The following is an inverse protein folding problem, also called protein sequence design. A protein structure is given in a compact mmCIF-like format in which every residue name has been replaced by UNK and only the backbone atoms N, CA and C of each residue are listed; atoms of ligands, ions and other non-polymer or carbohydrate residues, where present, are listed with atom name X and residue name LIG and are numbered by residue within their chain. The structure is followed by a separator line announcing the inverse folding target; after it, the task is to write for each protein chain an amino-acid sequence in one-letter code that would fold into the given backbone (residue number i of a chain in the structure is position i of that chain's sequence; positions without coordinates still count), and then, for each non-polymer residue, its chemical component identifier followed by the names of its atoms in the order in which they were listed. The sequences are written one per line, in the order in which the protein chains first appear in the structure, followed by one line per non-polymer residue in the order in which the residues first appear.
data_IF_218176175398
#
_entry.id   IF_218176175398
#
_cell.length_a   1.000
_cell.length_b   1.000
_cell.length_c   1.000
_cell.angle_alpha   90.00
_cell.angle_beta   90.00
_cell.angle_gamma   90.00
#
_symmetry.space_group_name_H-M   'P 1'
#
loop_
_entity.id
_entity.type
_entity.pdbx_description
1 polymer ?
#
# COMPACT_ATOMS: atom_id res chain seq x y z
N UNK A 1 33.00 39.63 12.84
CA UNK A 1 33.54 39.66 11.34
C UNK A 1 32.47 38.16 11.47
N UNK A 2 31.22 37.92 11.13
CA UNK A 2 30.87 36.53 11.02
C UNK A 2 31.08 36.30 9.44
N UNK A 3 31.88 35.19 9.58
CA UNK A 3 31.66 34.14 8.42
C UNK A 3 30.67 33.57 7.95
N UNK A 4 29.86 33.72 7.05
CA UNK A 4 28.89 32.92 5.90
C UNK A 4 28.85 31.76 6.00
N UNK A 5 28.45 30.62 6.71
CA UNK A 5 28.63 29.41 5.96
C UNK A 5 28.51 29.03 4.37
N UNK A 6 29.29 28.15 4.08
CA UNK A 6 29.48 27.59 2.24
C UNK A 6 27.88 27.41 1.68
N UNK A 7 27.34 28.43 0.82
CA UNK A 7 26.63 27.50 0.07
C UNK A 7 26.50 26.69 -0.23
N UNK A 8 26.07 25.50 0.20
CA UNK A 8 26.12 23.65 0.00
C UNK A 8 25.46 23.95 -1.54
N UNK A 9 25.99 23.68 -2.72
CA UNK A 9 25.34 23.67 -3.72
C UNK A 9 24.39 22.48 -3.92
N UNK A 10 23.10 22.15 -4.49
CA UNK A 10 22.33 21.04 -4.68
C UNK A 10 22.88 20.48 -5.30
N UNK A 11 23.22 19.04 -5.02
CA UNK A 11 24.02 18.08 -6.39
C UNK A 11 22.64 17.85 -7.11
N UNK A 12 22.88 18.38 -8.31
CA UNK A 12 21.38 17.75 -9.49
C UNK A 12 21.40 16.48 -9.46
N UNK A 13 22.40 15.64 -8.70
CA UNK A 13 22.00 14.02 -9.28
C UNK A 13 20.42 13.29 -9.38
N UNK A 14 20.39 12.93 -10.35
CA UNK A 14 19.50 12.11 -10.98
C UNK A 14 19.77 10.58 -11.10
N UNK A 15 19.45 9.91 -9.80
CA UNK A 15 19.35 8.95 -9.90
C UNK A 15 19.38 7.71 -11.00
N UNK A 16 18.86 8.50 -12.11
CA UNK A 16 18.51 7.23 -13.15
C UNK A 16 19.67 7.99 -14.31
N UNK A 17 20.51 8.99 -14.12
CA UNK A 17 21.48 9.37 -14.44
C UNK A 17 23.12 8.96 -14.29
N UNK A 18 22.79 8.78 -12.65
CA UNK A 18 24.57 8.17 -11.72
C UNK A 18 24.67 6.50 -11.84
N UNK A 19 23.31 6.26 -11.92
CA UNK A 19 23.63 4.78 -11.94
C UNK A 19 22.89 4.04 -12.86
N UNK A 20 23.17 4.05 -13.88
CA UNK A 20 22.77 3.36 -15.65
C UNK A 20 21.35 2.65 -15.11
N UNK A 21 20.29 2.87 -14.47
CA UNK A 21 19.46 2.25 -14.12
C UNK A 21 18.41 2.15 -15.20
N UNK A 22 18.06 0.87 -15.72
CA UNK A 22 16.93 1.06 -16.93
C UNK A 22 15.65 1.40 -16.26
N UNK A 23 14.56 1.47 -16.93
CA UNK A 23 13.29 2.12 -16.83
C UNK A 23 12.62 0.88 -15.69
N UNK A 24 12.79 -0.48 -15.78
CA UNK A 24 11.70 -1.52 -15.19
C UNK A 24 12.93 -1.25 -13.80
N UNK A 25 14.02 -0.95 -13.20
CA UNK A 25 14.96 -1.08 -12.04
C UNK A 25 14.22 0.10 -11.70
N UNK A 26 13.77 1.43 -12.32
CA UNK A 26 13.44 2.69 -11.49
C UNK A 26 12.48 2.26 -10.86
N UNK A 27 11.30 1.74 -11.73
CA UNK A 27 9.59 1.36 -11.50
C UNK A 27 9.97 0.59 -10.67
N UNK A 28 10.89 -0.47 -9.76
CA UNK A 28 10.81 -1.38 -9.16
C UNK A 28 11.89 -0.62 -7.86
N UNK A 29 12.21 0.30 -7.82
CA UNK A 29 12.79 0.89 -6.83
C UNK A 29 11.24 2.13 -6.20
N UNK A 30 10.74 2.63 -7.19
CA UNK A 30 9.74 3.40 -6.46
C UNK A 30 8.42 2.10 -5.99
N UNK A 31 8.45 1.11 -6.36
CA UNK A 31 7.29 0.03 -5.73
C UNK A 31 8.19 -0.05 -4.49
N UNK A 32 9.65 -0.23 -4.30
CA UNK A 32 9.73 -0.41 -2.42
C UNK A 32 9.39 0.40 -1.69
N UNK A 33 9.89 1.79 -2.24
CA UNK A 33 9.98 3.25 -1.81
C UNK A 33 8.19 3.31 -1.48
N UNK A 34 7.62 2.96 -2.38
CA UNK A 34 5.84 3.61 -2.10
C UNK A 34 5.70 2.44 -1.26
N UNK A 35 5.87 0.76 -1.13
CA UNK A 35 5.29 0.22 -0.31
C UNK A 35 5.80 0.50 1.21
N UNK A 36 7.32 1.20 1.52
CA UNK A 36 7.55 1.38 2.51
C UNK A 36 6.48 2.37 3.22
N UNK A 37 6.10 3.50 2.21
CA UNK A 37 5.30 4.81 3.11
C UNK A 37 3.75 4.08 3.33
N UNK A 38 3.58 3.09 2.17
CA UNK A 38 2.18 2.93 2.59
C UNK A 38 1.92 2.05 4.08
N UNK A 39 3.03 1.42 4.09
CA UNK A 39 2.86 0.52 5.24
C UNK A 39 3.68 1.38 6.56
N UNK A 40 4.14 2.03 6.83
CA UNK A 40 4.11 2.70 7.41
C UNK A 40 2.94 3.40 8.54
N UNK A 41 2.77 3.26 9.68
CA UNK A 41 1.74 3.30 11.04
C UNK A 41 1.85 5.00 11.30
N UNK A 42 2.81 5.49 11.38
CA UNK A 42 3.36 6.91 12.18
C UNK A 42 2.97 7.62 11.00
N UNK A 43 2.74 7.35 9.59
CA UNK A 43 2.63 8.34 8.46
C UNK A 43 1.08 8.79 8.23
N UNK A 44 0.67 9.93 8.34
CA UNK A 44 -0.86 10.24 7.95
C UNK A 44 -1.14 10.34 6.56
N UNK A 45 -2.32 10.33 5.94
CA UNK A 45 -2.54 9.94 4.65
C UNK A 45 -1.70 11.11 3.56
N UNK A 46 -1.96 12.17 4.07
CA UNK A 46 -1.33 13.77 3.49
C UNK A 46 -0.09 13.33 3.73
N UNK A 47 0.51 12.62 4.20
CA UNK A 47 2.50 12.50 4.30
C UNK A 47 2.46 10.97 3.55
N UNK A 48 1.73 10.25 3.47
CA UNK A 48 1.97 8.79 2.33
C UNK A 48 1.76 9.80 1.04
N UNK A 49 1.09 10.53 0.77
CA UNK A 49 0.94 10.96 -0.63
C UNK A 49 1.99 12.13 -0.84
N UNK A 50 2.72 12.77 -0.16
CA UNK A 50 3.72 14.00 -0.54
C UNK A 50 5.04 12.78 -0.43
N UNK A 51 4.97 11.36 0.43
CA UNK A 51 6.11 10.50 0.04
C UNK A 51 6.04 9.43 -1.20
N UNK A 52 4.69 9.51 -1.69
CA UNK A 52 4.46 8.27 -2.82
C UNK A 52 4.86 10.06 -3.79
N UNK A 53 5.05 11.37 -3.76
CA UNK A 53 5.47 12.06 -4.84
C UNK A 53 6.75 12.59 -4.96
N UNK A 54 7.27 12.70 -3.79
CA UNK A 54 8.86 12.76 -3.20
C UNK A 54 9.66 11.68 -4.32
N UNK A 55 8.91 10.23 -4.14
CA UNK A 55 9.50 8.98 -5.00
C UNK A 55 9.36 9.21 -6.27
N UNK A 56 8.11 9.37 -6.63
CA UNK A 56 7.87 9.59 -8.36
C UNK A 56 8.93 10.58 -8.69
N UNK A 57 9.32 11.68 -8.53
CA UNK A 57 10.53 12.71 -8.60
C UNK A 57 11.62 12.17 -8.50
N UNK A 58 12.06 11.87 -7.43
CA UNK A 58 13.73 10.90 -7.08
C UNK A 58 13.67 10.02 -8.19
N UNK A 59 12.44 8.92 -8.55
CA UNK A 59 12.94 7.84 -9.59
C UNK A 59 12.55 8.45 -11.21
N UNK A 60 12.11 9.87 -11.14
CA UNK A 60 11.79 10.54 -12.86
C UNK A 60 10.86 9.64 -13.55
N UNK A 61 9.47 9.09 -12.51
CA UNK A 61 8.53 8.26 -13.29
C UNK A 61 7.67 9.45 -14.16
N UNK A 62 6.71 9.29 -15.02
CA UNK A 62 5.80 10.32 -15.28
C UNK A 62 4.39 9.68 -14.32
N UNK A 63 3.89 10.43 -14.38
CA UNK A 63 2.90 10.87 -13.48
C UNK A 63 1.56 9.22 -13.36
N UNK A 64 1.44 9.45 -15.44
CA UNK A 64 0.75 8.10 -15.44
C UNK A 64 1.36 6.60 -15.11
N UNK A 65 2.31 6.67 -15.26
CA UNK A 65 3.84 5.58 -14.95
C UNK A 65 3.31 5.17 -13.61
N UNK A 66 3.63 6.11 -12.48
CA UNK A 66 3.56 6.22 -11.36
C UNK A 66 2.00 5.90 -10.59
N UNK A 67 1.10 6.45 -10.87
CA UNK A 67 0.00 6.36 -10.79
C UNK A 67 -0.38 4.50 -10.75
N UNK A 68 -0.05 4.09 -12.19
CA UNK A 68 -0.25 2.58 -12.32
C UNK A 68 0.72 1.47 -11.55
N UNK A 69 1.81 2.40 -11.31
CA UNK A 69 2.45 1.43 -10.32
C UNK A 69 2.24 1.14 -9.10
N UNK A 70 2.00 2.27 -8.33
CA UNK A 70 1.07 2.35 -7.34
C UNK A 70 -0.33 2.09 -7.02
N UNK A 71 -1.36 2.21 -7.96
CA UNK A 71 -2.17 1.25 -8.23
C UNK A 71 -2.01 -0.02 -7.99
N UNK A 72 -1.32 -1.11 -9.06
CA UNK A 72 -1.12 -2.19 -9.06
C UNK A 72 -0.32 -2.77 -7.64
N UNK A 73 0.64 -1.90 -7.49
CA UNK A 73 1.52 -2.36 -5.94
C UNK A 73 0.08 -2.54 -4.63
N UNK A 74 -0.78 -1.45 -5.01
CA UNK A 74 -2.12 -1.13 -3.96
C UNK A 74 -2.71 -2.77 -3.80
N UNK A 75 -3.14 -2.87 -4.84
CA UNK A 75 -4.44 -4.56 -5.14
C UNK A 75 -3.06 -5.83 -4.66
N UNK A 76 -1.78 -5.61 -5.11
CA UNK A 76 -1.09 -6.81 -4.75
C UNK A 76 -1.16 -6.98 -3.18
N UNK A 77 -0.88 -5.86 -3.08
CA UNK A 77 -0.54 -5.86 -0.70
C UNK A 77 -1.65 -6.34 -0.91
N UNK A 78 -2.81 -5.43 -0.71
CA UNK A 78 -4.42 -5.91 -0.46
C UNK A 78 -4.72 -7.96 -1.06
N UNK A 79 -4.45 -8.41 -2.00
CA UNK A 79 -4.69 -9.44 -2.38
C UNK A 79 -3.64 -10.23 -1.38
N UNK A 80 -2.42 -9.97 -0.92
CA UNK A 80 -1.09 -10.27 -0.03
C UNK A 80 -1.81 -10.34 1.09
N UNK A 81 -2.09 -9.97 1.71
CA UNK A 81 -3.31 -9.64 3.16
C UNK A 81 -3.87 -10.40 3.39
N UNK A 82 -4.86 -10.82 1.69
CA UNK A 82 -6.33 -11.36 2.09
C UNK A 82 -5.88 -13.13 2.47
N UNK A 83 -4.39 -13.39 1.46
CA UNK A 83 -4.24 -14.77 1.34
C UNK A 83 -3.12 -14.98 2.35
N UNK A 84 -2.14 -14.34 2.89
CA UNK A 84 -2.04 -14.23 4.23
C UNK A 84 -3.11 -14.54 5.59
N UNK A 85 -3.97 -13.70 5.70
CA UNK A 85 -4.68 -13.59 6.99
C UNK A 85 -5.80 -14.83 6.19
N UNK A 86 -5.95 -15.51 5.50
CA UNK A 86 -6.45 -17.01 5.06
C UNK A 86 -5.32 -17.76 5.70
N UNK A 87 -4.14 -17.86 5.28
CA UNK A 87 -3.36 -18.95 5.97
C UNK A 87 -2.84 -18.99 7.56
N UNK A 88 -3.35 -17.73 8.05
CA UNK A 88 -3.23 -17.27 9.10
C UNK A 88 -4.33 -17.87 10.27
N UNK A 89 -5.03 -17.87 9.73
CA UNK A 89 -6.89 -18.72 9.89
C UNK A 89 -6.58 -20.67 9.92
N UNK A 90 -6.35 -20.70 9.00
CA UNK A 90 -5.78 -22.11 8.43
C UNK A 90 -4.90 -22.98 9.72
N UNK A 91 -4.18 -21.79 9.90
CA UNK A 91 -3.01 -22.27 10.92
C UNK A 91 -3.68 -21.86 12.51
N UNK A 92 -4.56 -21.83 12.76
CA UNK A 92 -5.10 -21.64 13.78
C UNK A 92 -4.41 -20.21 14.18
N UNK A 93 -4.12 -19.45 14.40
CA UNK A 93 -3.46 -17.96 14.84
C UNK A 93 -4.58 -16.83 14.05
N UNK A 94 -5.62 -16.43 14.82
CA UNK A 94 -6.72 -15.92 14.68
C UNK A 94 -5.94 -13.94 14.78
N UNK A 95 -4.93 -13.87 15.67
CA UNK A 95 -4.04 -12.82 15.99
C UNK A 95 -3.40 -12.36 15.07
N UNK A 96 -2.69 -13.29 14.34
CA UNK A 96 -2.04 -12.90 12.70
C UNK A 96 -3.04 -12.86 11.42
N UNK A 97 -3.86 -13.06 11.54
CA UNK A 97 -5.37 -13.24 10.42
C UNK A 97 -5.37 -11.60 11.09
N UNK A 98 -5.98 -11.18 11.84
CA UNK A 98 -6.99 -9.93 12.23
C UNK A 98 -5.52 -8.78 12.21
N UNK A 99 -4.22 -8.62 12.55
CA UNK A 99 -3.43 -7.77 11.86
C UNK A 99 -3.46 -7.93 10.58
N UNK A 100 -3.15 -9.19 9.73
CA UNK A 100 -3.33 -9.02 8.12
C UNK A 100 -4.67 -7.98 7.67
N UNK A 101 -5.80 -8.41 8.54
CA UNK A 101 -6.89 -7.64 7.83
C UNK A 101 -7.01 -6.51 7.97
N UNK A 102 -6.09 -6.00 9.34
CA UNK A 102 -5.98 -4.31 9.68
C UNK A 102 -5.23 -3.94 8.87
N UNK A 103 -4.16 -4.79 8.56
CA UNK A 103 -3.63 -3.79 7.08
C UNK A 103 -4.09 -3.91 5.70
N UNK A 104 -4.83 -4.89 5.14
CA UNK A 104 -5.94 -4.77 4.26
C UNK A 104 -6.50 -3.23 4.29
N UNK A 105 -7.49 -3.32 5.22
CA UNK A 105 -8.34 -1.53 5.33
C UNK A 105 -7.53 -0.71 5.79
N UNK A 106 -6.20 -0.73 6.32
CA UNK A 106 -5.94 0.52 5.74
C UNK A 106 -4.82 0.82 4.18
N UNK A 107 -4.95 -0.15 3.86
CA UNK A 107 -3.89 -0.60 2.38
C UNK A 107 -5.39 0.19 1.43
N UNK A 108 -6.93 -0.87 1.57
CA UNK A 108 -8.07 -0.49 0.78
C UNK A 108 -8.24 1.10 1.46
N UNK A 109 -8.17 1.11 2.20
CA UNK A 109 -9.14 3.19 2.69
C UNK A 109 -8.23 4.05 1.56
N UNK A 110 -6.68 3.73 1.69
CA UNK A 110 -5.68 4.43 1.06
C UNK A 110 -6.24 4.23 -0.53
N UNK A 111 -6.33 3.11 -1.09
CA UNK A 111 -6.35 2.70 -2.72
C UNK A 111 -7.62 3.74 -2.68
N UNK A 112 -9.00 3.47 -2.23
CA UNK A 112 -9.96 4.32 -2.59
C UNK A 112 -10.20 5.49 -2.65
N UNK A 113 -9.17 6.63 -1.90
CA UNK A 113 -8.87 7.92 -1.98
C UNK A 113 -7.84 8.14 -3.36
N UNK A 114 -6.97 7.20 -3.04
CA UNK A 114 -6.47 7.49 -4.31
C UNK A 114 -7.05 6.66 -5.52
N UNK A 115 -8.21 6.47 -5.63
CA UNK A 115 -9.21 6.01 -6.81
C UNK A 115 -8.51 4.48 -7.60
N UNK A 116 -7.99 3.98 -6.45
CA UNK A 116 -8.17 2.53 -6.86
C UNK A 116 -9.49 1.94 -6.91
N UNK A 117 -9.60 0.88 -8.09
CA UNK A 117 -10.68 0.42 -8.69
C UNK A 117 -10.83 -1.09 -7.97
N UNK A 118 -11.20 -1.61 -6.77
CA UNK A 118 -11.12 -3.18 -6.56
C UNK A 118 -12.19 -4.13 -7.01
N UNK A 119 -12.08 -4.25 -8.27
CA UNK A 119 -12.89 -5.04 -8.93
C UNK A 119 -12.66 -6.47 -9.61
N UNK A 120 -11.10 -6.64 -8.41
CA UNK A 120 -10.55 -7.88 -8.79
C UNK A 120 -11.17 -9.41 -8.44
N UNK A 121 -10.97 -10.39 -8.95
CA UNK A 121 -11.13 -11.71 -8.51
C UNK A 121 -10.22 -12.17 -7.51
N UNK A 122 -11.00 -12.02 -6.46
CA UNK A 122 -9.70 -12.79 -5.32
C UNK A 122 -9.67 -13.76 -5.16
N UNK A 123 -8.66 -14.68 -5.22
CA UNK A 123 -7.71 -16.09 -5.21
C UNK A 123 -8.32 -16.50 -4.15
N UNK A 124 -9.02 -15.99 -2.93
CA UNK A 124 -9.68 -16.18 -1.70
C UNK A 124 -10.97 -16.75 -1.40
N UNK A 125 -12.09 -18.14 -1.72
CA UNK A 125 -13.30 -17.90 -1.69
C UNK A 125 -14.19 -17.09 -0.86
N UNK A 126 -15.58 -16.98 -1.09
CA UNK A 126 -16.45 -15.83 -0.38
C UNK A 126 -16.12 -16.32 1.18
N UNK A 127 -16.86 -17.65 1.04
CA UNK A 127 -16.32 -18.17 2.44
C UNK A 127 -15.44 -17.61 3.54
N UNK A 128 -14.70 -17.80 2.81
CA UNK A 128 -12.99 -17.30 3.63
C UNK A 128 -13.27 -16.50 3.95
N UNK A 129 -13.66 -15.33 2.77
CA UNK A 129 -12.85 -13.85 2.89
C UNK A 129 -14.42 -13.45 4.42
N UNK A 130 -15.70 -13.69 4.25
CA UNK A 130 -16.74 -13.63 5.13
C UNK A 130 -16.57 -14.12 6.60
N UNK A 131 -15.71 -15.41 6.59
CA UNK A 131 -15.14 -15.73 7.98
C UNK A 131 -14.12 -14.61 8.48
N UNK A 132 -13.19 -14.33 7.65
CA UNK A 132 -12.11 -13.12 7.91
C UNK A 132 -12.49 -11.74 8.35
N UNK A 133 -13.81 -11.43 7.79
CA UNK A 133 -14.58 -10.69 8.02
C UNK A 133 -14.99 -10.55 9.76
N UNK A 134 -15.76 -11.70 10.59
CA UNK A 134 -16.47 -11.96 11.14
C UNK A 134 -15.13 -11.84 12.03
N UNK A 135 -14.09 -12.81 11.84
CA UNK A 135 -12.98 -13.09 12.79
C UNK A 135 -12.32 -11.30 13.14
N UNK A 136 -11.96 -10.60 11.73
CA UNK A 136 -11.45 -9.70 11.82
C UNK A 136 -12.42 -8.56 13.26
N UNK A 137 -13.92 -8.34 12.66
CA UNK A 137 -14.33 -7.65 13.22
C UNK A 137 -14.58 -8.39 14.64
N UNK A 138 -14.51 -9.33 15.73
CA UNK A 138 -14.37 -10.29 16.82
C UNK A 138 -12.98 -9.50 17.12
N UNK A 139 -12.13 -9.64 16.60
CA UNK A 139 -10.61 -9.40 16.89
C UNK A 139 -10.28 -8.37 17.43
N UNK A 140 -10.36 -6.99 16.23
CA UNK A 140 -9.87 -6.05 16.35
C UNK A 140 -10.73 -5.07 17.95
N UNK A 141 -9.55 -3.95 17.98
CA UNK A 141 -9.80 -3.22 19.27
C UNK A 141 -10.34 -1.88 18.34
N UNK A 142 -10.84 -1.57 17.38
CA UNK A 142 -11.22 -0.65 16.61
C UNK A 142 -12.26 -0.75 15.81
N UNK A 143 -13.54 -0.09 15.82
CA UNK A 143 -14.15 -0.27 14.89
C UNK A 143 -14.19 -0.41 13.20
N UNK A 144 -14.12 -1.09 12.77
CA UNK A 144 -13.55 -1.40 11.55
C UNK A 144 -14.78 -0.95 10.21
N UNK A 145 -14.12 -0.53 9.35
CA UNK A 145 -14.91 -0.19 8.21
C UNK A 145 -15.73 -1.54 7.41
N UNK A 146 -16.61 -1.92 8.16
CA UNK A 146 -17.16 -3.60 7.19
C UNK A 146 -17.71 -2.91 5.81
N UNK A 147 -18.19 -2.24 6.04
CA UNK A 147 -18.92 -1.64 4.56
C UNK A 147 -17.77 -1.45 3.40
N UNK A 148 -17.08 -0.70 3.58
CA UNK A 148 -15.64 -0.75 2.69
C UNK A 148 -15.09 -2.12 2.72
N UNK A 149 -14.90 -2.79 3.55
CA UNK A 149 -14.40 -4.55 3.52
C UNK A 149 -15.13 -5.15 2.39
N UNK A 150 -16.06 -5.27 2.57
CA UNK A 150 -17.34 -5.92 2.00
C UNK A 150 -17.26 -5.58 0.30
N UNK A 151 -17.06 -3.76 0.05
CA UNK A 151 -17.16 -3.47 -0.84
C UNK A 151 -15.96 -4.24 -1.55
N UNK A 152 -14.58 -3.70 -1.46
CA UNK A 152 -13.16 -4.06 -1.52
C UNK A 152 -13.19 -5.98 -1.71
N UNK A 153 -14.19 -6.72 -0.75
CA UNK A 153 -14.08 -8.04 -0.92
C UNK A 153 -14.60 -8.43 -2.08
N UNK A 154 -15.96 -7.78 -2.76
CA UNK A 154 -16.88 -8.23 -3.89
C UNK A 154 -17.89 -9.54 -2.55
N UNK A 155 -18.25 -8.84 -1.45
CA UNK A 155 -19.15 -9.14 -0.92
C UNK A 155 -20.32 -8.87 -0.31
N UNK A 156 -20.86 -7.79 -1.26
CA UNK A 156 -22.18 -7.22 -0.90
C UNK A 156 -23.39 -7.89 -2.03
N UNK A 157 -23.20 -8.76 -2.71
CA UNK A 157 -23.51 -9.64 -3.80
C UNK A 157 -23.57 -11.27 -3.85
N UNK A 158 -23.09 -11.50 -2.95
CA UNK A 158 -22.56 -13.24 -2.55
C UNK A 158 -23.91 -13.73 -1.93
#
# INVERSE_FOLDING_TARGET
MGVAPPLVESWGLKVSEDLELSRPQLRSLFKVEVAAVLEDSDLSEEQKVDGIEASKEAFGLKDKEATAEMQDLIKSRCRACLVNASGDLLQENPGAAVEQMRRLEVLAAFGLSAGVEFQDEWQVAPAMRQKLLQTYASGTKSSPDMRMLERVLNLVNA
#
